data_IF_218822516820
#
_entry.id   IF_218822516820
#
_cell.length_a   1.000
_cell.length_b   1.000
_cell.length_c   1.000
_cell.angle_alpha   90.00
_cell.angle_beta   90.00
_cell.angle_gamma   90.00
#
_symmetry.space_group_name_H-M   'P 1'
#
loop_
_entity.id
_entity.type
_entity.pdbx_description
1 polymer ?
#
# COMPACT_ATOMS: atom_id res chain seq x y z
N UNK A 1 -2.61 6.67 -35.60
CA UNK A 1 -3.06 7.36 -36.62
C UNK A 1 -2.50 6.94 -38.02
N UNK A 2 -3.51 6.80 -38.84
CA UNK A 2 -3.31 5.94 -39.99
C UNK A 2 -2.39 6.39 -41.42
N UNK A 3 -2.14 5.31 -42.39
CA UNK A 3 -2.32 5.55 -43.54
C UNK A 3 -1.63 4.27 -44.52
N UNK A 4 -2.10 3.63 -44.60
CA UNK A 4 -2.71 2.86 -46.38
C UNK A 4 -1.45 3.12 -47.23
N UNK A 5 -1.49 1.29 -47.99
CA UNK A 5 -1.28 1.31 -48.82
C UNK A 5 -0.84 1.67 -50.13
N UNK A 6 -0.07 1.32 -50.97
CA UNK A 6 -0.74 0.88 -52.03
C UNK A 6 -0.05 -0.18 -52.97
N UNK A 7 -0.66 -1.14 -53.82
CA UNK A 7 -0.29 -2.02 -54.64
C UNK A 7 -0.30 -1.66 -56.35
N UNK A 8 0.70 -2.23 -56.88
CA UNK A 8 0.83 -2.10 -58.63
C UNK A 8 1.17 -2.75 -59.15
N UNK A 9 0.11 -3.36 -59.79
CA UNK A 9 0.28 -4.19 -60.65
C UNK A 9 0.60 -3.91 -62.05
N UNK A 10 1.29 -4.72 -62.83
CA UNK A 10 1.26 -4.57 -64.06
C UNK A 10 1.67 -5.57 -64.96
N UNK A 11 0.28 -5.88 -65.88
CA UNK A 11 0.57 -6.86 -66.94
C UNK A 11 1.83 -6.62 -68.41
N UNK A 12 1.75 -7.31 -68.44
CA UNK A 12 2.12 -7.57 -69.84
C UNK A 12 3.65 -9.17 -70.47
N UNK A 13 3.69 -9.72 -71.08
CA UNK A 13 2.97 -9.59 -71.98
C UNK A 13 4.21 -11.32 -72.89
N UNK A 14 2.84 -12.00 -73.81
CA UNK A 14 3.54 -13.48 -74.08
C UNK A 14 4.31 -13.09 -75.60
N UNK A 15 5.67 -13.88 -75.11
CA UNK A 15 6.53 -14.77 -75.95
C UNK A 15 6.80 -16.25 -76.04
N UNK A 16 6.53 -17.03 -77.04
CA UNK A 16 6.55 -18.71 -76.92
C UNK A 16 7.66 -18.37 -77.86
N UNK A 17 8.70 -19.23 -77.72
CA UNK A 17 9.81 -19.79 -78.51
C UNK A 17 9.85 -21.19 -78.18
N UNK A 18 9.68 -22.45 -78.99
CA UNK A 18 9.94 -23.69 -78.91
C UNK A 18 11.59 -24.17 -78.59
N UNK A 19 11.85 -24.93 -77.49
CA UNK A 19 12.33 -26.71 -78.16
C UNK A 19 14.04 -26.04 -77.72
N UNK A 20 14.09 -26.54 -76.18
CA UNK A 20 15.30 -27.03 -75.90
C UNK A 20 14.77 -28.12 -74.68
N UNK A 21 15.05 -29.43 -74.56
CA UNK A 21 15.35 -30.22 -73.55
C UNK A 21 16.11 -29.51 -72.27
N UNK A 22 15.41 -28.92 -71.41
CA UNK A 22 16.87 -29.05 -70.34
C UNK A 22 16.90 -30.46 -70.10
N UNK A 23 18.06 -30.75 -69.47
CA UNK A 23 18.53 -31.80 -68.78
C UNK A 23 17.85 -30.89 -67.45
N UNK A 24 17.32 -32.30 -66.80
CA UNK A 24 16.58 -31.85 -65.47
C UNK A 24 17.67 -31.54 -64.74
N UNK A 25 18.54 -29.98 -64.84
CA UNK A 25 19.09 -29.81 -63.49
C UNK A 25 18.56 -30.35 -61.82
N UNK A 26 18.80 -31.20 -61.60
CA UNK A 26 18.32 -31.70 -59.96
C UNK A 26 18.76 -30.19 -59.28
N UNK A 27 17.07 -30.01 -58.79
CA UNK A 27 17.72 -28.98 -58.04
C UNK A 27 18.70 -29.66 -56.69
N UNK A 28 19.63 -28.63 -56.71
CA UNK A 28 20.90 -28.93 -55.79
C UNK A 28 19.59 -28.92 -54.46
N UNK A 29 19.58 -30.05 -53.83
CA UNK A 29 19.00 -29.60 -52.60
C UNK A 29 19.60 -29.17 -51.47
N UNK A 30 18.49 -28.07 -50.51
CA UNK A 30 18.74 -27.40 -49.89
C UNK A 30 19.93 -27.55 -48.73
N UNK A 31 20.88 -28.01 -48.20
CA UNK A 31 21.47 -28.55 -47.27
C UNK A 31 21.18 -28.07 -46.10
N UNK A 32 21.09 -29.31 -44.97
CA UNK A 32 20.51 -28.73 -43.68
C UNK A 32 20.94 -27.55 -42.92
N UNK A 33 20.05 -26.82 -42.47
CA UNK A 33 19.93 -25.62 -41.77
C UNK A 33 20.06 -26.16 -39.99
N UNK A 34 21.05 -25.68 -39.37
CA UNK A 34 21.02 -25.64 -38.09
C UNK A 34 21.03 -24.57 -37.53
N UNK A 35 19.55 -24.90 -36.97
CA UNK A 35 19.17 -23.31 -36.24
C UNK A 35 19.77 -23.13 -35.04
N UNK A 36 19.61 -23.86 -33.76
CA UNK A 36 20.39 -23.87 -32.76
C UNK A 36 21.37 -25.26 -32.45
N UNK A 37 21.59 -25.18 -31.26
CA UNK A 37 21.99 -26.37 -30.22
C UNK A 37 22.40 -25.96 -29.07
N UNK A 38 21.70 -26.03 -27.86
CA UNK A 38 22.08 -25.65 -26.79
C UNK A 38 21.54 -26.64 -25.49
N UNK A 39 21.78 -26.43 -24.54
CA UNK A 39 21.35 -27.11 -22.81
C UNK A 39 19.73 -27.21 -22.89
N UNK A 40 18.97 -28.35 -22.56
CA UNK A 40 17.51 -28.10 -22.36
C UNK A 40 17.97 -27.26 -20.92
N UNK A 41 17.16 -26.45 -20.74
CA UNK A 41 17.22 -25.55 -19.17
C UNK A 41 16.51 -26.48 -17.95
N UNK A 42 16.07 -27.44 -18.19
CA UNK A 42 15.47 -28.32 -16.84
C UNK A 42 16.42 -29.70 -16.51
N UNK A 43 17.06 -29.81 -17.83
CA UNK A 43 18.17 -31.28 -17.71
C UNK A 43 18.96 -30.45 -18.60
N UNK A 44 20.08 -30.09 -17.81
CA UNK A 44 21.82 -29.08 -18.63
C UNK A 44 22.82 -30.38 -18.92
N UNK A 45 22.19 -31.75 -18.74
CA UNK A 45 23.26 -32.66 -18.95
C UNK A 45 22.82 -32.98 -20.65
N UNK A 46 21.45 -32.79 -20.86
CA UNK A 46 20.92 -32.64 -22.41
C UNK A 46 21.19 -32.05 -23.50
N UNK A 47 21.50 -32.29 -24.90
CA UNK A 47 21.75 -31.84 -25.50
C UNK A 47 20.79 -31.34 -25.99
N UNK A 48 19.83 -30.30 -26.91
CA UNK A 48 18.81 -30.35 -27.93
C UNK A 48 19.26 -29.46 -29.08
N UNK A 49 19.24 -30.26 -30.37
CA UNK A 49 19.73 -29.43 -31.78
C UNK A 49 18.47 -28.72 -32.25
N UNK A 50 18.10 -27.93 -32.81
CA UNK A 50 17.21 -28.16 -33.85
C UNK A 50 17.78 -27.78 -35.42
N UNK A 51 17.16 -28.46 -36.15
CA UNK A 51 17.54 -28.59 -37.82
C UNK A 51 16.35 -28.61 -38.48
N UNK A 52 16.42 -27.89 -39.46
CA UNK A 52 15.17 -28.16 -40.92
C UNK A 52 15.82 -28.26 -42.03
N UNK A 53 15.51 -28.95 -43.11
CA UNK A 53 15.90 -29.35 -44.65
C UNK A 53 15.05 -30.14 -45.09
N UNK A 54 15.21 -30.08 -46.40
CA UNK A 54 13.79 -30.53 -47.35
C UNK A 54 13.79 -31.53 -47.64
N UNK A 55 14.75 -31.95 -47.00
CA UNK A 55 14.50 -33.81 -46.32
C UNK A 55 14.71 -34.62 -45.44
N UNK A 56 14.52 -35.56 -44.90
CA UNK A 56 14.26 -36.32 -43.16
C UNK A 56 15.86 -36.20 -42.96
N UNK A 57 16.13 -35.28 -41.63
CA UNK A 57 17.68 -35.22 -41.71
C UNK A 57 17.79 -37.21 -40.54
N UNK A 58 19.04 -37.47 -41.54
CA UNK A 58 19.48 -39.34 -40.88
C UNK A 58 20.57 -39.27 -40.44
N UNK A 59 21.63 -38.15 -40.68
CA UNK A 59 22.48 -37.86 -39.45
C UNK A 59 22.73 -36.87 -38.82
N UNK A 60 23.10 -36.53 -37.49
CA UNK A 60 23.39 -35.77 -36.64
C UNK A 60 24.52 -35.93 -35.65
N UNK A 61 25.50 -35.13 -35.46
CA UNK A 61 26.75 -35.62 -34.90
C UNK A 61 26.76 -34.15 -34.28
N UNK A 62 26.79 -33.88 -33.23
CA UNK A 62 27.51 -33.01 -32.15
C UNK A 62 29.12 -33.00 -31.32
N UNK A 63 29.76 -31.93 -31.86
CA UNK A 63 31.96 -31.58 -31.23
C UNK A 63 31.12 -30.63 -30.31
N UNK A 64 31.48 -31.51 -28.96
CA UNK A 64 31.59 -30.62 -27.71
C UNK A 64 33.34 -30.06 -27.60
N UNK A 65 32.98 -27.91 -27.15
CA UNK A 65 34.47 -28.16 -27.88
C UNK A 65 34.08 -27.27 -25.92
N UNK A 66 35.22 -27.29 -25.49
CA UNK A 66 35.81 -26.28 -24.38
C UNK A 66 35.58 -25.43 -24.61
N UNK A 67 34.86 -24.12 -24.24
CA UNK A 67 35.22 -22.84 -24.28
C UNK A 67 36.14 -22.04 -23.21
N UNK A 68 36.97 -22.57 -22.55
CA UNK A 68 37.98 -22.31 -21.74
C UNK A 68 39.34 -22.97 -22.24
N UNK A 69 38.99 -23.82 -23.10
CA UNK A 69 40.76 -24.52 -23.75
C UNK A 69 40.61 -24.23 -25.42
N UNK A 70 39.07 -24.75 -25.95
CA UNK A 70 38.92 -24.69 -27.71
C UNK A 70 39.36 -25.76 -27.72
N UNK A 71 39.56 -26.87 -26.85
CA UNK A 71 39.61 -28.14 -27.20
C UNK A 71 38.43 -29.13 -27.26
N UNK A 72 38.15 -30.06 -28.30
CA UNK A 72 37.30 -30.91 -28.33
C UNK A 72 37.25 -32.03 -27.18
N UNK A 73 36.04 -31.78 -26.78
CA UNK A 73 36.31 -33.03 -25.14
C UNK A 73 35.26 -34.07 -25.31
N UNK A 74 34.54 -33.97 -26.82
CA UNK A 74 33.65 -34.80 -26.69
C UNK A 74 32.78 -34.73 -27.75
N UNK A 75 32.69 -36.22 -28.85
CA UNK A 75 31.41 -36.18 -29.78
C UNK A 75 30.32 -37.37 -29.46
N UNK A 76 29.41 -36.44 -30.09
CA UNK A 76 27.90 -37.38 -29.82
C UNK A 76 27.40 -37.72 -31.08
N UNK A 77 27.29 -39.09 -31.35
CA UNK A 77 27.47 -39.74 -32.46
C UNK A 77 25.82 -39.77 -32.86
N UNK A 78 24.95 -40.22 -33.80
CA UNK A 78 23.81 -39.88 -34.32
C UNK A 78 22.69 -40.82 -33.76
N UNK A 79 22.99 -41.96 -33.42
CA UNK A 79 22.60 -43.13 -32.62
C UNK A 79 22.34 -42.33 -31.29
N UNK A 80 23.02 -41.88 -30.25
CA UNK A 80 22.91 -41.06 -29.37
C UNK A 80 21.53 -39.66 -29.60
N UNK A 81 20.82 -39.49 -30.56
CA UNK A 81 19.63 -38.30 -30.40
C UNK A 81 18.52 -39.47 -30.58
N UNK A 82 17.42 -38.63 -30.29
CA UNK A 82 16.01 -39.00 -30.56
C UNK A 82 15.09 -37.82 -30.75
N UNK A 83 14.45 -37.45 -31.65
CA UNK A 83 13.68 -36.62 -32.52
C UNK A 83 12.39 -36.68 -30.98
N UNK A 84 12.34 -35.37 -30.45
CA UNK A 84 11.38 -34.91 -29.65
C UNK A 84 10.46 -34.36 -29.85
N UNK A 85 10.55 -33.60 -30.94
CA UNK A 85 9.19 -32.50 -31.42
C UNK A 85 9.43 -32.05 -33.02
N UNK A 86 8.24 -31.55 -33.73
CA UNK A 86 8.11 -31.64 -35.24
C UNK A 86 8.28 -33.01 -35.86
N UNK A 87 8.84 -32.96 -36.93
CA UNK A 87 9.03 -34.02 -38.21
C UNK A 87 10.46 -34.04 -38.76
N UNK A 88 10.80 -35.57 -39.10
CA UNK A 88 12.30 -35.44 -39.28
C UNK A 88 13.02 -34.58 -40.39
N UNK A 89 12.11 -34.07 -40.90
CA UNK A 89 12.73 -32.96 -41.83
C UNK A 89 13.20 -31.63 -41.23
N UNK A 90 12.08 -31.38 -39.98
CA UNK A 90 11.73 -29.89 -39.74
C UNK A 90 11.67 -30.34 -37.70
N UNK A 91 12.71 -29.98 -37.17
CA UNK A 91 12.28 -31.28 -35.93
C UNK A 91 13.21 -30.69 -34.23
N UNK A 92 12.87 -31.11 -33.61
CA UNK A 92 14.07 -30.89 -32.18
C UNK A 92 14.56 -32.37 -31.88
N UNK A 93 15.82 -32.53 -31.81
CA UNK A 93 16.75 -33.62 -31.27
C UNK A 93 17.21 -33.73 -29.80
N UNK A 94 16.81 -34.42 -28.78
CA UNK A 94 17.23 -34.11 -27.71
C UNK A 94 18.74 -35.59 -27.65
N UNK A 95 19.54 -35.75 -26.90
CA UNK A 95 20.66 -36.70 -26.80
C UNK A 95 19.64 -37.17 -25.74
N UNK A 96 19.21 -39.08 -26.19
CA UNK A 96 18.89 -39.70 -25.51
C UNK A 96 19.13 -40.18 -23.49
N UNK A 97 20.45 -40.01 -23.51
CA UNK A 97 21.30 -39.69 -22.06
C UNK A 97 21.78 -38.59 -21.85
N UNK A 98 21.71 -38.37 -20.54
CA UNK A 98 22.76 -37.19 -19.98
C UNK A 98 23.95 -37.55 -20.74
N UNK A 99 24.70 -36.33 -21.54
CA UNK A 99 26.05 -36.25 -21.73
C UNK A 99 27.46 -36.59 -20.77
N UNK A 100 28.02 -37.49 -20.42
CA UNK A 100 29.26 -37.27 -19.51
C UNK A 100 30.53 -36.86 -19.77
N UNK A 101 30.53 -35.58 -19.46
CA UNK A 101 31.48 -34.53 -19.28
C UNK A 101 32.21 -34.88 -18.16
N UNK A 102 34.15 -34.53 -18.38
CA UNK A 102 34.85 -34.82 -17.32
C UNK A 102 34.46 -33.62 -16.18
N UNK A 103 34.40 -32.41 -16.71
CA UNK A 103 34.29 -31.20 -16.24
C UNK A 103 32.65 -30.43 -16.06
N UNK A 104 32.41 -29.42 -15.10
CA UNK A 104 31.55 -28.78 -15.22
C UNK A 104 31.88 -27.29 -15.96
N UNK A 105 31.41 -27.07 -16.90
CA UNK A 105 31.75 -25.60 -17.47
C UNK A 105 30.92 -25.52 -18.66
N UNK A 106 31.03 -24.51 -19.40
CA UNK A 106 30.77 -23.82 -20.61
C UNK A 106 31.47 -24.66 -21.78
N UNK A 107 30.56 -24.73 -22.72
CA UNK A 107 30.51 -25.60 -23.84
C UNK A 107 30.31 -25.02 -25.26
N UNK A 108 31.39 -24.64 -26.29
CA UNK A 108 30.65 -24.40 -27.49
C UNK A 108 30.30 -25.80 -28.55
N UNK A 109 28.90 -26.12 -29.12
CA UNK A 109 28.36 -27.03 -30.03
C UNK A 109 29.07 -26.23 -31.16
N UNK A 110 29.27 -27.70 -32.09
CA UNK A 110 29.45 -27.67 -33.45
C UNK A 110 29.09 -28.68 -33.85
N UNK A 111 27.70 -28.58 -34.95
CA UNK A 111 27.05 -29.91 -35.35
C UNK A 111 27.00 -29.78 -36.83
N UNK A 112 27.32 -31.13 -37.14
CA UNK A 112 27.00 -31.49 -38.52
C UNK A 112 25.88 -32.21 -38.82
N UNK A 113 25.21 -32.09 -39.76
CA UNK A 113 24.11 -32.81 -39.80
C UNK A 113 24.06 -33.39 -41.79
N UNK A 114 23.70 -34.42 -41.80
CA UNK A 114 22.82 -35.01 -43.42
C UNK A 114 21.81 -35.61 -43.12
N UNK A 115 20.35 -35.38 -44.29
CA UNK A 115 19.70 -35.50 -44.23
C UNK A 115 19.57 -36.54 -45.85
N UNK A 116 18.49 -37.10 -46.29
CA UNK A 116 18.08 -38.22 -46.72
C UNK A 116 18.27 -38.09 -48.35
N UNK A 117 18.47 -36.92 -48.84
CA UNK A 117 19.48 -36.56 -50.00
C UNK A 117 20.70 -36.90 -50.27
N UNK A 118 21.15 -36.91 -48.98
CA UNK A 118 22.89 -36.72 -48.75
C UNK A 118 23.50 -35.37 -48.60
N UNK A 119 22.95 -34.65 -48.31
CA UNK A 119 22.96 -33.30 -48.23
C UNK A 119 23.49 -32.70 -47.11
N UNK A 120 24.88 -31.75 -46.73
CA UNK A 120 25.40 -31.36 -45.60
C UNK A 120 25.54 -30.66 -45.32
N UNK A 121 25.50 -30.39 -43.78
CA UNK A 121 25.80 -28.89 -43.74
C UNK A 121 27.00 -29.24 -42.09
N UNK A 122 28.22 -27.85 -41.97
CA UNK A 122 28.93 -27.94 -40.97
C UNK A 122 28.50 -26.68 -40.35
N UNK A 123 27.62 -26.26 -38.69
CA UNK A 123 27.97 -25.03 -38.32
C UNK A 123 28.53 -25.68 -37.29
N UNK A 124 29.75 -24.43 -36.88
CA UNK A 124 30.90 -24.67 -36.02
C UNK A 124 30.37 -23.57 -34.78
N UNK A 125 29.40 -23.08 -35.33
CA UNK A 125 29.17 -22.34 -34.04
C UNK A 125 27.31 -22.62 -33.77
N UNK A 126 26.61 -23.76 -33.45
CA UNK A 126 25.55 -23.79 -33.63
C UNK A 126 24.87 -23.55 -32.26
N UNK A 127 25.35 -23.52 -31.48
CA UNK A 127 25.21 -23.17 -29.89
C UNK A 127 25.93 -23.18 -28.67
N UNK A 128 25.38 -23.27 -27.48
CA UNK A 128 26.33 -23.39 -26.48
C UNK A 128 25.93 -24.41 -25.16
N UNK A 129 26.47 -25.06 -24.62
CA UNK A 129 25.91 -26.53 -24.19
C UNK A 129 26.71 -25.67 -22.25
N UNK A 130 25.84 -25.59 -21.52
CA UNK A 130 25.93 -24.99 -20.00
C UNK A 130 25.77 -25.92 -19.33
N UNK A 131 27.19 -26.79 -19.20
CA UNK A 131 27.18 -28.41 -17.91
C UNK A 131 27.41 -27.73 -16.77
N UNK A 132 26.14 -27.42 -15.66
CA UNK A 132 26.29 -26.65 -14.67
C UNK A 132 25.28 -27.70 -13.77
N UNK A 133 25.68 -27.28 -12.64
CA UNK A 133 24.77 -28.08 -11.04
C UNK A 133 23.53 -27.37 -11.31
N UNK A 134 22.09 -27.62 -11.26
CA UNK A 134 21.14 -26.76 -10.91
C UNK A 134 21.18 -27.00 -9.61
N UNK A 135 20.90 -25.38 -8.75
CA UNK A 135 20.55 -25.49 -7.14
C UNK A 135 19.24 -26.26 -6.82
N UNK A 136 18.87 -27.00 -5.99
CA UNK A 136 17.60 -27.53 -5.39
C UNK A 136 16.75 -27.40 -4.60
N UNK A 137 16.26 -26.30 -4.05
CA UNK A 137 15.49 -26.10 -2.15
C UNK A 137 15.21 -26.98 -1.81
N UNK A 138 14.96 -27.49 -0.89
CA UNK A 138 14.27 -28.47 -0.28
C UNK A 138 13.97 -28.48 0.85
N UNK A 139 12.72 -28.96 2.02
CA UNK A 139 12.01 -28.44 2.85
C UNK A 139 12.19 -27.06 2.87
N UNK A 140 12.40 -26.07 2.29
CA UNK A 140 12.56 -24.37 2.93
C UNK A 140 11.15 -23.63 4.19
N UNK A 141 11.65 -23.64 5.12
CA UNK A 141 10.41 -23.32 5.87
C UNK A 141 10.67 -22.11 6.99
N UNK A 142 9.84 -21.67 7.44
CA UNK A 142 10.11 -20.69 8.65
C UNK A 142 9.56 -20.77 9.92
N UNK A 143 10.26 -20.62 11.28
CA UNK A 143 9.57 -21.10 12.09
C UNK A 143 8.27 -20.43 12.41
N UNK A 144 8.09 -19.35 11.93
CA UNK A 144 6.67 -18.60 12.55
C UNK A 144 5.90 -18.50 10.42
N UNK A 145 5.19 -17.94 10.71
CA UNK A 145 3.88 -17.25 9.83
C UNK A 145 3.54 -15.91 9.73
N UNK A 146 3.34 -15.06 11.05
CA UNK A 146 3.08 -14.30 11.36
C UNK A 146 4.07 -13.23 12.72
N UNK A 147 4.71 -12.22 12.73
CA UNK A 147 5.62 -11.22 13.57
C UNK A 147 4.66 -10.47 14.11
N UNK A 148 5.01 -9.91 15.33
CA UNK A 148 4.39 -8.63 15.87
C UNK A 148 5.68 -7.71 16.11
N UNK A 149 4.86 -6.78 16.78
CA UNK A 149 5.76 -5.91 17.61
C UNK A 149 7.12 -6.17 18.53
N UNK A 150 7.08 -6.79 19.39
CA UNK A 150 7.85 -7.46 20.56
C UNK A 150 8.84 -8.62 19.86
N UNK A 151 8.47 -9.02 18.57
CA UNK A 151 8.82 -10.73 18.30
C UNK A 151 9.04 -10.40 16.46
N UNK A 152 9.90 -9.80 15.78
CA UNK A 152 10.08 -9.14 14.40
C UNK A 152 10.90 -10.25 13.76
N UNK A 153 11.75 -11.34 14.69
CA UNK A 153 12.59 -12.10 13.67
C UNK A 153 12.05 -13.47 13.33
N UNK A 154 12.43 -13.68 11.92
CA UNK A 154 11.96 -14.87 11.27
C UNK A 154 13.06 -15.86 11.13
N UNK A 155 13.05 -16.92 11.67
CA UNK A 155 14.64 -18.02 10.86
C UNK A 155 14.08 -18.72 10.09
N UNK A 156 14.36 -19.45 9.23
CA UNK A 156 14.47 -19.69 7.74
C UNK A 156 15.21 -20.84 7.69
N UNK A 157 15.06 -22.28 7.62
CA UNK A 157 15.86 -23.35 7.67
C UNK A 157 15.41 -24.47 6.40
N UNK A 158 16.11 -25.20 5.77
CA UNK A 158 16.10 -25.70 4.54
C UNK A 158 17.51 -26.68 4.18
N UNK A 159 17.66 -27.00 2.89
CA UNK A 159 18.41 -27.98 2.01
C UNK A 159 18.75 -27.04 1.05
N UNK A 160 20.11 -27.37 0.82
CA UNK A 160 20.78 -26.41 -1.14
C UNK A 160 21.17 -28.08 -1.27
N UNK A 161 20.75 -28.34 -2.45
CA UNK A 161 20.95 -29.65 -3.32
C UNK A 161 21.55 -29.33 -4.45
N UNK A 162 22.20 -29.98 -5.44
CA UNK A 162 22.30 -29.39 -6.85
C UNK A 162 22.17 -30.68 -7.46
N UNK A 163 21.32 -30.53 -8.42
CA UNK A 163 21.25 -31.70 -9.64
C UNK A 163 22.75 -31.57 -10.25
N UNK A 164 23.10 -33.06 -10.79
CA UNK A 164 24.52 -32.99 -11.21
C UNK A 164 24.33 -33.35 -13.03
N UNK A 165 24.31 -32.51 -13.37
CA UNK A 165 24.23 -33.11 -15.11
C UNK A 165 24.52 -34.27 -15.76
N UNK A 166 25.49 -34.80 -14.90
CA UNK A 166 25.78 -36.30 -15.98
C UNK A 166 24.54 -37.52 -15.67
N UNK A 167 24.24 -37.11 -14.57
CA UNK A 167 23.81 -38.13 -13.60
C UNK A 167 22.62 -37.82 -13.24
N UNK A 168 21.70 -36.73 -13.46
CA UNK A 168 20.13 -36.40 -12.46
C UNK A 168 20.76 -36.29 -11.04
N UNK A 169 21.37 -37.14 -10.10
CA UNK A 169 21.82 -37.05 -8.76
C UNK A 169 21.30 -35.87 -8.28
N UNK A 170 20.99 -35.88 -7.25
CA UNK A 170 20.92 -34.40 -5.97
C UNK A 170 21.79 -35.22 -5.18
N UNK A 171 22.72 -34.15 -5.25
CA UNK A 171 23.67 -34.10 -4.00
C UNK A 171 23.93 -33.03 -3.17
N UNK A 172 24.12 -33.38 -1.77
CA UNK A 172 24.43 -31.54 -1.23
C UNK A 172 25.10 -30.72 -1.85
N UNK A 173 24.66 -29.72 -1.59
CA UNK A 173 25.91 -28.63 -1.92
C UNK A 173 26.18 -28.06 -0.23
N UNK A 174 27.09 -28.32 -0.23
CA UNK A 174 28.32 -27.79 1.39
C UNK A 174 29.08 -27.28 0.52
N UNK A 175 29.32 -26.03 2.29
CA UNK A 175 30.08 -24.21 1.83
C UNK A 175 29.59 -23.37 0.51
N UNK A 176 28.18 -23.55 0.82
CA UNK A 176 27.97 -22.90 -0.46
C UNK A 176 26.82 -21.62 0.42
N UNK A 177 27.55 -20.49 -0.17
CA UNK A 177 26.41 -19.07 0.03
C UNK A 177 24.58 -19.45 0.22
N UNK A 178 23.74 -18.94 0.76
CA UNK A 178 22.38 -18.92 0.87
C UNK A 178 21.99 -17.20 1.18
N UNK A 179 21.28 -16.65 0.41
CA UNK A 179 20.91 -15.27 0.97
C UNK A 179 20.03 -15.43 1.41
N UNK A 180 19.16 -15.07 2.29
CA UNK A 180 17.90 -15.23 2.26
C UNK A 180 17.60 -13.63 2.43
N UNK A 181 16.39 -13.71 1.51
CA UNK A 181 15.99 -13.01 1.13
C UNK A 181 14.39 -12.07 1.83
N UNK A 182 13.75 -11.12 2.23
CA UNK A 182 13.04 -9.95 2.65
C UNK A 182 13.21 -9.02 1.66
N UNK A 183 11.17 -9.43 1.33
CA UNK A 183 10.58 -8.44 0.49
C UNK A 183 11.79 -7.99 -0.75
N UNK A 184 12.21 -9.54 -1.25
CA UNK A 184 13.25 -9.31 -2.61
C UNK A 184 14.78 -8.99 -2.46
N UNK A 185 14.41 -8.59 -1.06
CA UNK A 185 16.18 -7.91 -0.59
C UNK A 185 16.83 -8.88 0.31
N UNK A 186 18.57 -9.30 -0.04
CA UNK A 186 19.12 -9.99 1.02
C UNK A 186 19.39 -9.16 2.38
N UNK A 187 18.55 -9.71 3.42
CA UNK A 187 19.24 -9.50 4.84
C UNK A 187 19.85 -9.86 5.27
N UNK A 188 20.30 -11.59 4.96
CA UNK A 188 21.27 -12.48 5.89
C UNK A 188 21.85 -13.23 5.08
N UNK A 189 23.13 -13.52 4.76
CA UNK A 189 23.69 -15.19 4.06
C UNK A 189 24.72 -15.76 4.61
N UNK A 190 23.88 -16.85 4.68
CA UNK A 190 24.47 -18.02 5.31
C UNK A 190 25.31 -18.83 4.62
N UNK A 191 25.66 -19.81 5.20
CA UNK A 191 26.60 -21.19 4.56
C UNK A 191 25.83 -22.28 4.92
N UNK A 192 25.69 -23.39 3.55
CA UNK A 192 25.31 -24.34 4.30
C UNK A 192 26.30 -25.36 4.74
N UNK A 193 25.87 -26.55 5.78
CA UNK A 193 26.46 -27.26 6.47
C UNK A 193 27.22 -28.85 5.14
N UNK A 194 27.60 -29.69 5.61
CA UNK A 194 28.25 -30.92 4.83
C UNK A 194 27.01 -31.75 4.38
N UNK A 195 25.86 -31.76 4.77
CA UNK A 195 24.76 -32.41 4.58
C UNK A 195 23.85 -31.05 3.51
N UNK A 196 24.34 -30.25 3.42
CA UNK A 196 23.67 -29.06 2.74
C UNK A 196 22.42 -28.15 3.12
N UNK A 197 22.30 -28.06 4.56
CA UNK A 197 21.66 -27.69 5.39
C UNK A 197 22.21 -26.21 5.49
N UNK A 198 21.35 -25.31 5.52
CA UNK A 198 21.00 -24.09 5.92
C UNK A 198 20.25 -23.49 7.05
N UNK A 199 20.45 -22.50 7.96
CA UNK A 199 19.47 -21.95 9.18
C UNK A 199 20.21 -20.37 8.94
N UNK A 200 19.19 -19.12 8.90
CA UNK A 200 19.61 -18.06 9.04
C UNK A 200 18.26 -17.60 9.78
N UNK A 201 18.27 -16.40 10.24
CA UNK A 201 17.45 -15.31 10.97
C UNK A 201 17.68 -13.86 10.42
N UNK A 202 16.21 -13.69 9.75
CA UNK A 202 16.19 -12.32 9.39
C UNK A 202 15.31 -11.49 10.36
N UNK A 203 15.39 -9.88 10.06
CA UNK A 203 14.16 -9.29 11.17
C UNK A 203 13.15 -8.95 9.68
N UNK A 204 11.94 -8.95 10.01
CA UNK A 204 10.61 -8.50 9.49
C UNK A 204 10.07 -7.34 9.64
N UNK A 205 9.80 -6.07 8.90
CA UNK A 205 9.09 -4.90 9.04
C UNK A 205 8.06 -4.84 8.86
N UNK A 206 7.12 -5.60 8.14
CA UNK A 206 6.04 -5.71 7.77
C UNK A 206 5.35 -6.89 6.85
N UNK A 207 4.05 -7.19 6.78
CA UNK A 207 3.66 -8.34 5.83
C UNK A 207 4.53 -8.40 4.45
N UNK A 208 5.61 -9.32 4.33
CA UNK A 208 6.43 -9.27 2.87
C UNK A 208 6.67 -10.63 3.19
N UNK A 209 6.77 -11.36 1.96
CA UNK A 209 7.85 -12.79 1.38
C UNK A 209 9.23 -12.78 2.18
N UNK A 210 9.16 -13.76 2.52
CA UNK A 210 11.19 -14.60 2.71
C UNK A 210 11.37 -15.37 2.22
N UNK A 211 11.92 -15.78 1.62
CA UNK A 211 12.75 -16.72 0.78
C UNK A 211 14.28 -16.90 0.56
N UNK A 212 14.64 -18.22 0.23
CA UNK A 212 15.73 -18.54 0.18
C UNK A 212 16.03 -18.32 -0.99
N UNK A 213 17.61 -17.81 -1.12
CA UNK A 213 17.97 -17.74 -2.70
C UNK A 213 19.92 -18.16 -2.74
N UNK A 214 20.31 -18.67 -4.10
CA UNK A 214 21.20 -19.66 -4.30
C UNK A 214 21.63 -18.30 -5.18
N UNK A 215 22.94 -16.99 -5.46
CA UNK A 215 23.59 -16.88 -6.26
C UNK A 215 24.96 -17.01 -6.90
N UNK A 216 24.99 -16.29 -7.88
CA UNK A 216 26.05 -17.43 -8.45
C UNK A 216 27.57 -16.74 -7.94
N UNK A 217 27.96 -17.73 -7.07
CA UNK A 217 29.49 -17.44 -6.68
C UNK A 217 30.65 -17.91 -6.93
N UNK A 218 31.92 -16.70 -6.88
CA UNK A 218 32.96 -16.57 -7.82
C UNK A 218 33.67 -18.39 -7.10
N UNK A 219 33.61 -18.59 -6.12
CA UNK A 219 34.24 -19.70 -5.91
C UNK A 219 33.51 -21.08 -6.23
N UNK A 220 32.32 -21.08 -6.79
CA UNK A 220 31.58 -22.29 -7.16
C UNK A 220 30.68 -21.58 -8.64
N UNK A 221 31.53 -21.35 -9.56
CA UNK A 221 31.41 -20.94 -10.67
C UNK A 221 30.10 -21.72 -12.08
N UNK A 222 30.06 -23.04 -11.75
CA UNK A 222 29.37 -23.50 -12.44
C UNK A 222 27.97 -24.34 -11.58
N UNK A 223 27.22 -23.31 -10.72
CA UNK A 223 26.26 -23.82 -10.07
C UNK A 223 25.39 -22.37 -10.54
N UNK A 224 24.25 -22.99 -11.15
CA UNK A 224 23.64 -22.11 -11.84
C UNK A 224 22.84 -21.07 -10.62
N UNK A 225 22.01 -20.18 -10.92
CA UNK A 225 21.14 -19.14 -10.25
C UNK A 225 19.93 -20.11 -9.45
N UNK A 226 19.30 -20.06 -7.99
CA UNK A 226 18.24 -20.62 -7.92
C UNK A 226 17.39 -20.35 -6.66
N UNK A 227 16.05 -20.36 -6.28
CA UNK A 227 15.23 -19.88 -5.74
C UNK A 227 14.39 -21.07 -4.92
N UNK A 228 14.19 -20.56 -3.48
CA UNK A 228 13.33 -21.53 -2.76
C UNK A 228 11.78 -21.00 -3.01
N UNK A 229 10.68 -21.67 -3.32
CA UNK A 229 9.64 -20.53 -3.20
C UNK A 229 9.50 -19.73 -1.74
N UNK A 230 8.52 -18.92 -2.11
CA UNK A 230 8.78 -17.75 -1.22
C UNK A 230 7.44 -18.06 -0.06
N UNK A 231 7.39 -17.81 1.04
CA UNK A 231 6.36 -17.88 2.62
C UNK A 231 6.00 -16.57 2.59
N UNK A 232 5.02 -16.48 2.79
CA UNK A 232 4.24 -14.47 2.92
C UNK A 232 4.60 -14.95 4.62
N UNK A 233 5.05 -13.77 5.22
CA UNK A 233 5.09 -13.49 6.37
C UNK A 233 4.23 -12.41 6.60
N UNK A 234 2.88 -13.10 7.94
CA UNK A 234 2.06 -11.84 8.29
C UNK A 234 2.42 -10.68 9.21
N UNK A 235 1.58 -9.80 9.53
CA UNK A 235 2.08 -9.75 10.64
C UNK A 235 0.61 -8.81 11.46
N UNK A 236 0.91 -9.23 12.65
CA UNK A 236 -0.04 -9.18 13.92
C UNK A 236 0.10 -7.82 14.83
N UNK A 237 -0.97 -7.43 14.18
CA UNK A 237 -1.49 -5.64 15.08
C UNK A 237 -1.46 -5.59 16.44
N UNK A 238 -0.84 -5.00 17.10
CA UNK A 238 -0.59 -4.90 18.51
C UNK A 238 -1.86 -4.06 18.92
N UNK A 239 -3.48 -4.55 19.87
CA UNK A 239 -4.43 -3.54 19.64
C UNK A 239 -3.96 -2.49 20.50
N UNK A 240 -4.52 -1.12 20.27
CA UNK A 240 -4.09 0.57 20.90
C UNK A 240 -5.70 0.52 21.48
N UNK A 241 -5.49 1.70 22.60
CA UNK A 241 -6.95 2.53 23.15
C UNK A 241 -6.61 4.05 23.37
N UNK A 242 -7.06 4.26 23.42
CA UNK A 242 -7.65 6.17 24.18
C UNK A 242 -8.45 5.97 24.97
N UNK A 243 -8.09 6.53 26.38
CA UNK A 243 -9.05 6.54 27.69
C UNK A 243 -8.27 8.27 27.68
N UNK A 244 -9.85 9.11 27.96
CA UNK A 244 -9.40 10.73 28.11
C UNK A 244 -9.80 10.55 28.92
N UNK A 245 -9.08 11.48 30.27
CA UNK A 245 -9.07 11.91 31.45
C UNK A 245 -9.55 13.07 31.80
N UNK A 246 -9.57 14.02 30.69
CA UNK A 246 -9.63 15.20 30.94
C UNK A 246 -10.27 16.12 29.48
N UNK A 247 -11.76 16.40 29.65
CA UNK A 247 -12.92 16.55 30.56
C UNK A 247 -13.36 15.28 30.61
N UNK A 248 -13.41 14.69 31.74
CA UNK A 248 -14.32 13.65 32.10
C UNK A 248 -15.84 13.36 31.92
N UNK A 249 -16.72 14.68 32.26
CA UNK A 249 -17.75 14.54 31.60
C UNK A 249 -17.84 15.66 30.35
N UNK A 250 -18.87 16.03 30.07
CA UNK A 250 -19.12 17.41 29.22
C UNK A 250 -19.59 18.24 30.13
N UNK A 251 -18.90 19.37 29.87
CA UNK A 251 -18.86 20.57 30.20
C UNK A 251 -19.47 22.02 29.54
N UNK A 252 -19.40 23.00 30.07
CA UNK A 252 -20.07 24.21 29.34
C UNK A 252 -19.53 25.68 29.80
N UNK A 253 -18.90 26.05 28.63
CA UNK A 253 -17.45 26.94 28.91
C UNK A 253 -18.62 28.12 28.23
N UNK A 254 -17.82 29.29 28.25
CA UNK A 254 -17.82 30.28 27.13
C UNK A 254 -17.12 30.57 26.27
N UNK A 255 -17.39 31.05 25.28
CA UNK A 255 -16.73 31.61 24.03
C UNK A 255 -15.36 32.06 24.44
N UNK A 256 -14.23 31.61 23.90
CA UNK A 256 -13.24 31.93 24.14
C UNK A 256 -12.43 31.11 25.45
N UNK A 257 -12.75 30.49 26.20
CA UNK A 257 -12.36 29.75 27.24
C UNK A 257 -11.73 28.56 26.67
N UNK A 258 -10.49 28.54 27.31
CA UNK A 258 -9.58 27.47 27.02
C UNK A 258 -10.18 26.06 27.63
N UNK A 259 -10.11 24.84 27.17
CA UNK A 259 -10.27 23.64 27.55
C UNK A 259 -8.97 22.68 27.74
N UNK A 260 -8.76 22.31 28.41
CA UNK A 260 -7.30 21.02 28.36
C UNK A 260 -7.84 19.61 28.63
N UNK A 261 -7.75 19.17 26.96
CA UNK A 261 -7.31 17.88 27.20
C UNK A 261 -6.46 17.11 27.70
N UNK A 262 -6.75 16.03 28.24
CA UNK A 262 -5.48 14.94 28.61
C UNK A 262 -6.06 13.82 28.08
N UNK A 263 -5.29 12.91 27.43
CA UNK A 263 -5.69 11.69 27.44
C UNK A 263 -4.80 10.26 27.24
N UNK A 264 -4.39 9.03 27.57
CA UNK A 264 -3.95 8.58 27.75
C UNK A 264 -3.91 7.16 26.67
N UNK A 265 -2.61 6.74 26.06
CA UNK A 265 -2.79 5.83 24.62
C UNK A 265 -2.03 4.41 25.40
N UNK A 266 -2.47 3.43 25.24
CA UNK A 266 -2.57 1.98 25.92
C UNK A 266 -2.22 1.31 25.10
N UNK A 267 -1.36 0.19 24.90
CA UNK A 267 -1.13 -1.15 23.93
C UNK A 267 -1.66 -2.33 24.75
N UNK A 268 -2.04 -3.13 24.43
CA UNK A 268 -2.01 -4.75 24.45
C UNK A 268 -1.38 -5.52 24.49
N UNK A 269 -0.31 -6.22 25.83
CA UNK A 269 0.17 -7.16 26.08
C UNK A 269 -0.40 -8.67 26.63
N UNK A 270 0.33 -9.24 27.00
CA UNK A 270 0.00 -10.50 27.68
C UNK A 270 -0.92 -10.55 29.12
N UNK A 271 0.29 -9.32 29.57
CA UNK A 271 -0.30 -9.03 30.93
C UNK A 271 -1.13 -8.15 31.44
N UNK A 272 -1.86 -7.36 30.19
CA UNK A 272 -3.08 -6.08 30.09
C UNK A 272 -2.65 -5.35 29.21
N UNK A 273 -2.78 -4.05 29.63
CA UNK A 273 -3.15 -3.02 29.28
C UNK A 273 -2.12 -2.26 29.70
N UNK A 274 -0.88 -1.17 28.79
CA UNK A 274 -0.17 -0.55 29.69
C UNK A 274 0.59 0.64 28.51
N UNK A 275 0.68 1.43 29.38
CA UNK A 275 1.15 2.65 28.56
C UNK A 275 2.12 2.65 27.36
N UNK A 276 1.76 3.17 25.94
CA UNK A 276 2.29 3.04 24.98
C UNK A 276 3.24 4.52 24.52
N UNK A 277 3.72 4.87 24.86
CA UNK A 277 5.28 5.91 24.62
C UNK A 277 5.60 6.14 23.44
N UNK A 278 6.02 7.34 22.53
CA UNK A 278 6.72 7.50 21.88
C UNK A 278 5.80 7.57 20.28
N UNK A 279 4.60 7.21 20.65
CA UNK A 279 3.40 7.35 19.65
C UNK A 279 2.95 8.88 19.00
N UNK A 280 3.08 9.13 17.91
CA UNK A 280 2.39 10.49 17.08
C UNK A 280 0.72 10.45 17.02
N UNK A 281 0.17 11.08 17.12
CA UNK A 281 -1.14 11.63 16.44
C UNK A 281 -1.66 12.54 16.36
N UNK A 282 -2.33 13.24 16.44
CA UNK A 282 -3.38 14.64 16.13
C UNK A 282 -4.98 14.83 17.07
N UNK A 283 -5.40 15.93 17.52
CA UNK A 283 -6.40 16.47 18.17
C UNK A 283 -7.33 17.05 16.59
N UNK A 284 -8.60 16.60 16.62
CA UNK A 284 -9.64 17.35 15.79
C UNK A 284 -10.38 17.81 16.90
N UNK A 285 -11.27 19.13 16.58
CA UNK A 285 -12.19 19.57 17.04
C UNK A 285 -13.08 19.28 15.60
N UNK A 286 -14.21 18.45 16.85
CA UNK A 286 -15.30 17.91 15.46
C UNK A 286 -16.59 19.01 16.26
N UNK A 287 -17.08 19.81 15.71
CA UNK A 287 -18.57 21.03 15.87
C UNK A 287 -19.74 19.80 15.68
N UNK A 288 -20.20 19.97 16.67
CA UNK A 288 -21.90 19.41 16.77
C UNK A 288 -22.72 20.21 16.03
N UNK A 289 -22.23 20.99 15.10
CA UNK A 289 -23.36 21.54 13.87
C UNK A 289 -23.58 20.96 12.73
N UNK A 290 -22.18 19.80 12.42
CA UNK A 290 -22.10 19.05 11.20
C UNK A 290 -21.12 19.41 10.48
N UNK A 291 -20.58 20.76 11.10
CA UNK A 291 -19.61 21.76 10.12
C UNK A 291 -18.10 20.90 10.12
N UNK A 292 -17.37 21.46 8.98
CA UNK A 292 -15.95 20.67 9.06
C UNK A 292 -15.04 20.74 10.52
N UNK A 293 -15.02 19.16 10.50
CA UNK A 293 -13.76 18.88 11.48
C UNK A 293 -12.53 19.63 11.04
N UNK A 294 -11.71 19.90 12.25
CA UNK A 294 -10.75 21.22 12.26
C UNK A 294 -9.44 20.43 12.80
N UNK A 295 -8.17 20.14 12.59
CA UNK A 295 -7.16 19.84 13.25
C UNK A 295 -6.54 21.00 14.35
N UNK A 296 -7.01 21.01 15.21
CA UNK A 296 -6.22 21.36 16.28
C UNK A 296 -4.75 21.36 16.86
N UNK A 297 -4.48 20.23 16.70
CA UNK A 297 -2.95 20.09 17.19
C UNK A 297 -2.44 18.29 16.93
N UNK A 298 -1.35 18.51 17.29
CA UNK A 298 -0.44 16.84 16.86
C UNK A 298 0.07 17.35 18.08
N UNK A 299 0.99 15.75 18.69
CA UNK A 299 1.41 15.70 19.77
C UNK A 299 2.31 13.71 19.70
N UNK A 300 3.05 13.90 20.46
CA UNK A 300 3.88 12.68 20.62
C UNK A 300 3.43 11.87 22.31
N UNK A 301 3.12 11.08 22.55
CA UNK A 301 2.83 10.01 23.66
C UNK A 301 4.09 10.37 24.60
N UNK A 302 3.84 10.96 25.75
CA UNK A 302 4.95 10.89 27.18
C UNK A 302 5.37 9.10 27.07
N UNK A 303 5.80 9.14 28.48
CA UNK A 303 6.89 7.46 29.10
C UNK A 303 5.43 7.08 29.36
N UNK A 304 4.93 8.13 29.91
CA UNK A 304 2.63 7.19 30.42
C UNK A 304 2.37 7.15 29.81
N UNK A 305 2.22 7.00 28.21
CA UNK A 305 1.39 7.04 27.17
C UNK A 305 0.60 8.45 27.33
N UNK A 306 0.94 9.46 28.03
CA UNK A 306 0.20 10.77 27.75
C UNK A 306 0.43 11.53 26.78
N UNK A 307 -0.82 12.54 26.32
CA UNK A 307 -0.86 13.67 26.05
C UNK A 307 -1.69 14.48 26.32
N UNK A 308 -0.99 16.12 26.23
CA UNK A 308 -2.14 16.96 26.97
C UNK A 308 -2.18 18.47 26.21
N UNK A 309 -3.28 18.61 25.89
CA UNK A 309 -3.52 19.57 24.86
C UNK A 309 -4.37 20.81 25.44
N UNK A 310 -4.69 21.92 25.24
CA UNK A 310 -5.03 23.20 25.58
C UNK A 310 -6.26 23.93 24.40
N UNK A 311 -6.61 23.96 24.20
CA UNK A 311 -7.69 24.83 22.97
C UNK A 311 -8.73 25.41 23.48
N UNK A 312 -9.32 26.30 22.17
CA UNK A 312 -10.62 27.45 22.96
C UNK A 312 -11.56 26.74 21.71
N UNK A 313 -12.24 25.84 21.74
CA UNK A 313 -12.96 25.64 21.11
C UNK A 313 -14.15 26.58 20.47
N UNK A 314 -14.09 26.85 19.16
CA UNK A 314 -14.75 27.80 18.59
C UNK A 314 -16.50 27.75 18.46
N UNK A 315 -16.86 26.55 18.82
CA UNK A 315 -18.15 26.03 18.90
C UNK A 315 -18.85 24.97 19.72
N UNK A 316 -20.17 24.79 20.33
CA UNK A 316 -20.36 23.28 20.71
C UNK A 316 -19.49 22.37 19.71
N UNK A 317 -19.11 20.88 20.61
CA UNK A 317 -18.58 20.10 19.73
C UNK A 317 -17.63 19.02 20.70
N UNK A 318 -16.95 18.35 20.05
CA UNK A 318 -15.84 17.56 20.92
C UNK A 318 -14.71 17.43 20.02
N UNK A 319 -13.67 16.89 21.56
CA UNK A 319 -12.17 16.75 20.67
C UNK A 319 -12.23 15.26 20.53
N UNK A 320 -11.77 14.69 18.98
CA UNK A 320 -11.46 13.41 18.95
C UNK A 320 -9.79 13.44 18.20
N UNK A 321 -9.28 12.35 19.39
CA UNK A 321 -7.92 12.04 19.63
C UNK A 321 -7.45 10.82 18.73
N UNK A 322 -6.53 11.09 17.87
CA UNK A 322 -6.00 9.59 17.15
C UNK A 322 -4.62 9.38 17.14
N UNK A 323 -4.55 8.08 17.27
CA UNK A 323 -3.15 7.90 16.79
C UNK A 323 -2.62 7.63 15.56
N UNK A 324 -1.56 8.16 15.04
CA UNK A 324 -0.86 7.83 13.84
C UNK A 324 -0.09 7.58 13.93
N UNK A 325 0.29 6.11 13.11
CA UNK A 325 1.46 5.00 13.06
C UNK A 325 1.26 4.73 11.68
N UNK A 326 2.65 4.96 11.11
CA UNK A 326 3.04 3.77 9.77
C UNK A 326 3.87 2.62 10.46
N UNK A 327 3.94 2.18 11.73
CA UNK A 327 4.63 1.41 11.97
C UNK A 327 3.40 0.16 11.60
N UNK A 328 3.08 -0.74 11.00
CA UNK A 328 2.19 -1.71 10.21
C UNK A 328 2.20 -3.00 11.39
N UNK A 329 2.67 -2.81 12.53
CA UNK A 329 2.47 -3.79 13.77
C UNK A 329 1.79 -2.99 14.89
N UNK A 330 1.05 -1.55 14.58
CA UNK A 330 0.52 -0.93 15.57
C UNK A 330 -0.89 -0.74 14.69
N UNK A 331 -2.27 -1.22 15.54
CA UNK A 331 -3.40 -1.01 14.79
C UNK A 331 -3.54 0.52 15.40
N UNK A 332 -4.35 1.21 14.82
CA UNK A 332 -4.96 2.84 15.33
C UNK A 332 -5.64 2.78 15.78
N UNK A 333 -5.94 3.58 17.00
CA UNK A 333 -6.77 4.03 17.91
C UNK A 333 -7.64 5.08 17.78
N UNK A 334 -8.83 6.02 18.09
CA UNK A 334 -9.25 7.21 18.20
C UNK A 334 -10.17 6.89 19.56
N UNK A 335 -10.83 8.07 20.05
CA UNK A 335 -11.33 8.25 20.91
C UNK A 335 -12.18 9.84 20.63
N UNK A 336 -13.38 10.17 21.72
CA UNK A 336 -14.13 11.57 21.28
C UNK A 336 -13.47 12.09 23.14
N UNK A 337 -13.50 12.85 23.51
CA UNK A 337 -14.07 14.23 24.77
C UNK A 337 -15.45 13.78 24.60
N UNK A 338 -15.77 14.00 25.94
CA UNK A 338 -17.39 14.30 26.27
C UNK A 338 -17.54 15.65 25.60
N UNK A 339 -18.88 15.94 25.30
CA UNK A 339 -18.99 17.34 24.77
C UNK A 339 -18.92 18.22 25.33
N UNK A 340 -18.02 19.34 25.22
CA UNK A 340 -18.27 20.96 25.20
C UNK A 340 -19.07 21.59 24.67
N UNK A 341 -19.79 22.27 25.70
CA UNK A 341 -20.58 23.19 25.16
C UNK A 341 -20.56 24.30 25.31
N UNK A 342 -19.94 25.64 24.15
CA UNK A 342 -19.98 26.81 23.63
C UNK A 342 -20.86 27.98 23.56
N UNK A 343 -20.61 28.40 25.21
CA UNK A 343 -22.40 29.22 25.18
C UNK A 343 -21.34 31.24 24.61
N UNK A 344 -22.01 31.86 23.87
CA UNK A 344 -21.93 33.41 23.79
C UNK A 344 -23.05 34.15 24.46
N UNK A 345 -22.16 35.39 24.27
CA UNK A 345 -22.38 36.02 25.03
C UNK A 345 -23.66 36.70 24.37
N UNK A 346 -24.69 37.16 25.36
CA UNK A 346 -25.91 38.09 24.36
C UNK A 346 -26.07 39.67 25.23
N UNK A 347 -26.03 40.31 24.93
CA UNK A 347 -26.32 42.01 25.71
C UNK A 347 -27.38 42.58 25.02
N UNK A 348 -28.15 43.31 26.42
CA UNK A 348 -29.16 44.12 25.74
C UNK A 348 -28.17 45.58 25.86
N UNK A 349 -28.10 46.15 23.93
CA UNK A 349 -27.53 47.81 24.01
C UNK A 349 -28.41 48.84 24.49
N UNK A 350 -29.41 48.55 24.05
CA UNK A 350 -30.23 49.27 25.01
C UNK A 350 -31.73 48.52 25.42
N UNK A 351 -32.29 49.64 25.88
CA UNK A 351 -33.89 48.97 26.24
C UNK A 351 -34.95 50.79 27.19
N UNK A 352 -35.80 50.94 26.37
CA UNK A 352 -36.46 52.26 26.97
C UNK A 352 -38.01 51.92 27.11
N UNK A 353 -38.88 52.10 27.80
CA UNK A 353 -40.33 52.27 28.12
C UNK A 353 -40.60 54.12 28.25
N UNK A 354 -41.83 54.16 27.17
CA UNK A 354 -42.80 55.49 26.85
C UNK A 354 -44.06 55.03 27.03
N UNK A 355 -44.44 56.44 27.61
CA UNK A 355 -46.22 56.09 27.50
C UNK A 355 -47.12 56.32 26.50
N UNK A 356 -47.50 55.94 26.20
CA UNK A 356 -48.68 56.25 25.29
C UNK A 356 -49.94 57.33 25.83
N UNK A 357 -50.93 57.79 24.42
CA UNK A 357 -51.78 59.19 25.00
C UNK A 357 -52.56 58.33 25.41
N UNK A 358 -52.47 56.68 25.02
CA UNK A 358 -54.31 55.81 24.91
C UNK A 358 -54.02 55.13 26.44
N UNK A 359 -52.76 55.30 27.47
CA UNK A 359 -52.39 54.57 28.92
C UNK A 359 -51.19 53.60 28.58
N UNK A 360 -50.94 52.75 26.99
CA UNK A 360 -50.35 52.14 26.93
C UNK A 360 -48.88 52.28 27.65
N UNK A 361 -48.03 51.53 26.93
CA UNK A 361 -46.56 51.67 27.22
C UNK A 361 -45.83 51.17 26.01
N UNK A 362 -45.52 51.80 25.45
CA UNK A 362 -44.40 51.84 24.00
C UNK A 362 -42.81 51.03 24.53
N UNK A 363 -42.60 50.44 24.00
CA UNK A 363 -40.62 49.84 24.47
C UNK A 363 -40.41 49.18 23.51
N UNK A 364 -38.83 49.87 23.50
CA UNK A 364 -38.43 49.56 22.03
C UNK A 364 -36.91 49.47 23.26
N UNK A 365 -35.77 48.11 22.17
CA UNK A 365 -34.48 48.63 22.48
C UNK A 365 -34.26 47.76 21.49
N UNK A 366 -32.37 47.58 21.97
CA UNK A 366 -31.36 46.46 20.62
C UNK A 366 -30.58 45.44 21.67
N UNK A 367 -30.47 44.69 20.77
CA UNK A 367 -29.68 43.35 21.45
C UNK A 367 -28.31 43.59 20.69
N UNK A 368 -26.99 42.81 21.24
CA UNK A 368 -26.09 42.57 20.52
C UNK A 368 -25.11 41.13 20.45
N UNK A 369 -24.65 40.81 19.99
CA UNK A 369 -24.04 39.72 19.99
C UNK A 369 -22.74 39.92 19.65
N UNK A 370 -21.23 39.92 21.02
CA UNK A 370 -20.23 40.53 20.82
C UNK A 370 -19.49 39.92 19.96
N UNK A 371 -19.54 38.62 19.96
CA UNK A 371 -18.36 37.15 18.96
C UNK A 371 -18.96 37.17 17.52
N UNK A 372 -19.78 38.12 17.31
CA UNK A 372 -20.17 37.73 15.59
C UNK A 372 -20.86 36.98 15.28
N UNK A 373 -22.08 35.80 16.58
CA UNK A 373 -22.62 34.94 15.84
C UNK A 373 -24.25 35.38 16.32
N UNK A 374 -25.02 35.17 15.62
CA UNK A 374 -26.33 35.64 15.65
C UNK A 374 -27.41 34.33 15.83
N UNK A 375 -28.22 34.13 16.87
CA UNK A 375 -29.29 33.11 16.49
C UNK A 375 -29.90 33.09 15.44
N UNK A 376 -30.51 32.35 14.64
CA UNK A 376 -31.24 32.23 13.75
C UNK A 376 -33.00 33.55 13.62
N UNK A 377 -33.24 33.32 15.07
CA UNK A 377 -34.48 33.67 15.92
C UNK A 377 -33.80 34.38 16.96
N UNK A 378 -34.81 35.56 17.00
CA UNK A 378 -34.06 36.32 18.54
C UNK A 378 -35.43 37.00 19.54
N UNK A 379 -36.32 35.43 19.83
CA UNK A 379 -37.28 36.32 20.58
C UNK A 379 -36.90 36.74 22.23
N UNK A 380 -37.91 37.96 22.29
CA UNK A 380 -37.23 38.91 23.53
C UNK A 380 -38.61 39.05 23.98
N UNK A 381 -38.92 38.68 25.13
CA UNK A 381 -39.28 38.61 26.33
C UNK A 381 -39.34 40.43 27.31
N UNK A 382 -41.05 40.76 26.77
CA UNK A 382 -41.50 42.07 27.74
C UNK A 382 -41.74 41.81 29.01
N UNK A 383 -41.11 41.95 29.92
CA UNK A 383 -41.53 41.72 31.74
C UNK A 383 -41.64 42.84 32.00
N UNK A 384 -42.88 42.76 32.86
CA UNK A 384 -43.39 43.82 33.96
C UNK A 384 -42.99 43.50 35.35
N UNK A 385 -42.88 44.36 36.52
CA UNK A 385 -42.89 44.26 37.34
C UNK A 385 -43.50 45.72 38.49
N UNK A 386 -44.46 45.05 39.35
CA UNK A 386 -44.78 46.40 39.78
C UNK A 386 -44.39 47.26 41.14
N UNK A 387 -43.14 46.62 41.51
CA UNK A 387 -42.44 46.45 42.33
C UNK A 387 -40.63 46.33 42.00
N UNK A 388 -40.16 45.93 40.77
CA UNK A 388 -38.97 45.92 40.76
C UNK A 388 -38.75 44.44 40.79
N UNK A 389 -39.39 43.52 42.17
CA UNK A 389 -38.96 42.15 42.22
C UNK A 389 -39.43 41.42 41.67
N UNK A 390 -40.56 41.11 41.39
CA UNK A 390 -41.13 39.63 40.72
C UNK A 390 -41.60 40.40 39.12
N UNK A 391 -41.22 39.22 38.79
CA UNK A 391 -41.52 39.54 36.74
C UNK A 391 -42.72 38.78 36.00
N UNK A 392 -43.17 39.30 35.36
CA UNK A 392 -44.16 38.14 34.63
C UNK A 392 -44.02 38.68 33.57
N UNK A 393 -44.08 38.16 32.19
CA UNK A 393 -44.12 38.13 30.92
C UNK A 393 -45.17 38.52 30.38
N UNK A 394 -44.85 39.74 29.50
CA UNK A 394 -46.21 40.35 29.30
C UNK A 394 -46.46 39.82 27.66
N UNK A 395 -45.34 40.23 27.36
CA UNK A 395 -45.71 39.65 25.20
C UNK A 395 -43.71 38.98 24.98
N UNK A 396 -43.90 38.65 24.10
CA UNK A 396 -42.54 38.20 22.49
C UNK A 396 -42.90 39.34 21.67
N UNK A 397 -41.86 39.57 21.68
CA UNK A 397 -41.12 40.36 20.37
C UNK A 397 -40.07 39.75 19.21
N UNK A 398 -39.89 39.68 17.92
CA UNK A 398 -38.34 39.72 17.77
C UNK A 398 -37.93 40.73 17.38
N UNK A 399 -36.54 40.59 17.77
CA UNK A 399 -35.62 41.64 17.75
C UNK A 399 -34.83 41.20 15.93
N UNK A 400 -34.84 42.30 15.23
CA UNK A 400 -33.86 42.12 13.66
C UNK A 400 -33.32 43.19 13.14
N UNK A 401 -32.25 42.81 12.59
CA UNK A 401 -31.11 43.06 12.25
C UNK A 401 -31.42 44.99 11.87
N UNK A 402 -30.90 45.63 12.19
CA UNK A 402 -31.26 47.33 11.77
C UNK A 402 -30.11 48.22 12.06
N UNK A 403 -28.91 47.64 10.98
CA UNK A 403 -27.98 48.61 10.51
C UNK A 403 -26.56 48.26 11.39
N UNK A 404 -27.09 48.07 12.76
CA UNK A 404 -25.85 48.36 13.88
C UNK A 404 -26.13 47.40 15.22
N UNK A 405 -27.46 46.82 15.19
CA UNK A 405 -27.60 45.40 16.17
C UNK A 405 -29.23 45.33 15.86
N UNK A 406 -29.57 44.30 16.24
CA UNK A 406 -30.96 44.29 16.60
C UNK A 406 -32.03 44.44 17.16
N UNK A 407 -32.78 45.47 16.51
CA UNK A 407 -33.77 46.12 17.44
C UNK A 407 -35.24 45.77 17.59
N UNK A 408 -35.70 45.97 18.52
CA UNK A 408 -37.07 45.35 18.89
C UNK A 408 -37.72 46.67 19.30
N UNK A 409 -39.03 46.30 18.68
CA UNK A 409 -40.61 47.58 19.69
C UNK A 409 -41.75 46.72 19.91
N UNK A 410 -42.38 47.26 20.76
CA UNK A 410 -43.59 46.74 20.98
C UNK A 410 -44.36 47.49 21.52
N UNK A 411 -46.02 47.33 21.33
CA UNK A 411 -47.06 48.30 22.41
C UNK A 411 -47.49 47.26 23.21
N UNK A 412 -47.87 48.36 23.97
CA UNK A 412 -48.44 47.09 25.43
C UNK A 412 -49.35 47.73 25.56
N UNK A 413 -50.50 47.68 25.45
CA UNK A 413 -52.41 48.43 25.58
C UNK A 413 -52.12 48.17 27.30
N UNK A 414 -52.78 49.31 28.12
CA UNK A 414 -53.33 48.97 28.88
C UNK A 414 -52.18 48.66 30.38
N UNK A 415 -51.07 48.97 29.92
CA UNK A 415 -50.24 48.97 30.94
C UNK A 415 -50.05 49.63 32.20
N UNK A 416 -50.09 48.45 33.62
CA UNK A 416 -49.91 49.41 34.53
C UNK A 416 -48.41 50.41 35.35
N UNK A 417 -48.72 51.37 36.30
CA UNK A 417 -47.63 51.83 36.96
C UNK A 417 -46.46 50.74 37.04
N UNK A 418 -45.85 50.75 36.55
CA UNK A 418 -44.40 49.96 37.24
C UNK A 418 -43.22 49.43 36.28
N UNK A 419 -42.05 48.55 36.67
CA UNK A 419 -41.06 48.92 35.79
C UNK A 419 -41.15 47.63 34.72
N UNK A 420 -40.33 47.84 33.95
CA UNK A 420 -40.16 46.99 32.07
C UNK A 420 -39.21 46.32 32.29
N UNK A 421 -39.05 45.64 31.54
CA UNK A 421 -37.26 45.11 31.43
C UNK A 421 -37.45 44.02 30.10
N UNK A 422 -37.08 44.20 29.29
CA UNK A 422 -36.68 42.78 28.39
C UNK A 422 -35.37 41.89 28.48
N UNK A 423 -35.87 40.32 28.26
CA UNK A 423 -34.97 39.38 28.36
C UNK A 423 -35.40 38.40 27.33
N UNK A 424 -33.67 37.87 27.27
CA UNK A 424 -33.60 37.17 26.33
C UNK A 424 -33.55 35.34 26.74
N UNK A 425 -34.07 34.49 26.42
CA UNK A 425 -33.89 33.51 26.98
C UNK A 425 -32.39 32.44 26.10
N UNK A 426 -31.61 32.15 27.36
CA UNK A 426 -30.44 30.73 27.14
C UNK A 426 -31.08 30.27 26.07
N UNK A 427 -30.13 29.89 24.80
CA UNK A 427 -30.23 28.80 23.73
C UNK A 427 -29.15 28.00 23.92
N UNK A 428 -29.12 27.05 23.42
CA UNK A 428 -27.67 25.54 23.06
C UNK A 428 -26.33 26.55 22.88
N UNK A 429 -26.38 28.03 22.37
CA UNK A 429 -25.70 28.54 22.16
C UNK A 429 -25.09 29.60 22.30
N UNK A 430 -26.25 30.10 23.33
CA UNK A 430 -26.03 31.68 23.92
C UNK A 430 -26.83 32.22 25.08
N UNK A 431 -26.00 32.38 26.25
CA UNK A 431 -26.34 32.83 27.43
C UNK A 431 -27.84 33.65 27.72
N UNK A 432 -28.35 33.39 28.36
CA UNK A 432 -29.63 34.37 28.68
C UNK A 432 -29.13 36.03 28.98
N UNK A 433 -29.85 36.88 28.34
CA UNK A 433 -29.63 38.40 28.57
C UNK A 433 -30.95 38.81 29.25
N UNK A 434 -30.97 40.07 30.09
CA UNK A 434 -31.66 40.36 30.94
C UNK A 434 -31.47 42.44 30.90
N UNK A 435 -32.21 42.77 30.22
CA UNK A 435 -31.87 44.68 29.92
C UNK A 435 -32.01 45.11 31.25
N UNK A 436 -31.69 46.80 32.27
CA UNK A 436 -32.24 47.24 32.71
C UNK A 436 -33.30 47.45 32.91
N UNK A 437 -33.78 47.54 34.09
CA UNK A 437 -35.01 47.59 34.60
C UNK A 437 -35.71 49.10 34.71
N UNK A 438 -36.51 49.79 34.01
CA UNK A 438 -37.04 51.35 33.40
C UNK A 438 -38.57 51.15 33.83
N UNK A 439 -38.52 52.90 34.51
CA UNK A 439 -39.93 53.00 34.76
C UNK A 439 -40.55 53.81 33.18
N UNK A 440 -41.87 53.28 32.50
CA UNK A 440 -42.32 53.94 31.78
C UNK A 440 -42.15 56.25 31.59
N UNK A 441 -40.82 56.36 30.75
CA UNK A 441 -41.33 57.91 31.01
C UNK A 441 -42.50 58.60 30.09
N UNK A 442 -43.12 59.64 30.44
CA UNK A 442 -44.08 60.42 30.04
C UNK A 442 -43.65 61.23 28.79
#
# INVERSE_FOLDING_TARGET
MFRTRAAWAAIGTFAILLAGSPAANAAEGQAPDVRWANSVSDDLGTLAVSISSDSAITAIRAHIVSAATQQEVAVVENDAFGLVSGTPDNGVWHTKQPLSLADLGSYTVRIEATDADGDRTTDNSAGSLAYYVAPVFENVRTDRAEVDIDHRQVRIDGLLKGRWPATRELKPLADHPVDIDVDYWTENTVRTDTEGRFSGTVNVNGAVPVQAVYRHANEHPYVLYGESPSTQIGVRQVATRWTVQTPEKAQTIDFGQEVTLAATLERETPQGWVPFEGQSGGVLFEPSSGGQSASVGYFTTGEDGTVTFTHAPWETGSFRVTSRSDDPFIAPASTNSPQITVLRASVFSSFSATRTQDHGVHVEGAMDFPEGWTPATIPVHIQYSRDGKKWADLLTTEATWSGSGHAFSADIADAGRGYFRAHFEATGSFRAATSEAVKASR
#
